data_IF_903369051827
#
_entry.id   IF_903369051827
#
_cell.length_a   1.000
_cell.length_b   1.000
_cell.length_c   1.000
_cell.angle_alpha   90.00
_cell.angle_beta   90.00
_cell.angle_gamma   90.00
#
_symmetry.space_group_name_H-M   'P 1'
#
loop_
_entity.id
_entity.type
_entity.pdbx_description
1 polymer ?
#
# COMPACT_ATOMS: atom_id res chain seq x y z
N UNK A 1 14.43 0.07 16.06
CA UNK A 1 14.00 -0.55 14.90
C UNK A 1 14.31 -2.08 14.41
N UNK A 2 15.08 -2.99 14.43
CA UNK A 2 15.40 -3.76 14.02
C UNK A 2 14.71 -5.10 15.10
N UNK A 3 14.41 -4.78 16.82
CA UNK A 3 12.91 -5.63 17.13
C UNK A 3 11.84 -5.33 16.81
N UNK A 4 11.86 -4.45 15.58
CA UNK A 4 10.51 -3.96 15.64
C UNK A 4 10.29 -4.82 14.07
N UNK A 5 10.85 -4.67 13.13
CA UNK A 5 11.18 -5.67 12.02
C UNK A 5 11.31 -7.14 12.23
N UNK A 6 11.76 -7.75 13.38
CA UNK A 6 12.09 -8.78 13.67
C UNK A 6 10.42 -9.29 14.43
N UNK A 7 9.37 -8.68 14.96
CA UNK A 7 8.03 -8.53 15.51
C UNK A 7 7.06 -9.22 14.05
N UNK A 8 7.53 -8.62 12.91
CA UNK A 8 6.70 -8.87 11.47
C UNK A 8 6.87 -10.74 10.79
N UNK A 9 7.80 -11.30 11.66
CA UNK A 9 7.97 -12.33 11.27
C UNK A 9 6.63 -12.83 11.78
N UNK A 10 5.93 -12.60 13.25
CA UNK A 10 4.59 -13.34 13.68
C UNK A 10 3.25 -12.85 13.21
N UNK A 11 3.65 -11.80 12.49
CA UNK A 11 2.50 -11.34 11.70
C UNK A 11 1.33 -11.90 10.33
N UNK A 12 0.59 -12.61 10.74
CA UNK A 12 -0.39 -13.07 9.13
C UNK A 12 0.16 -12.39 7.70
N UNK A 13 0.18 -13.00 6.90
CA UNK A 13 0.54 -12.37 5.38
C UNK A 13 -0.94 -11.22 5.33
N UNK A 14 -0.53 -10.38 4.10
CA UNK A 14 -1.08 -9.57 4.01
C UNK A 14 -2.42 -9.03 4.73
N UNK A 15 -2.89 -7.69 4.75
CA UNK A 15 -3.88 -7.50 5.43
C UNK A 15 -5.63 -8.27 5.53
N UNK A 16 -6.21 -8.68 6.45
CA UNK A 16 -6.92 -9.80 6.35
C UNK A 16 -8.06 -9.36 5.19
N UNK A 17 -8.08 -7.98 4.55
CA UNK A 17 -9.45 -7.84 3.79
C UNK A 17 -8.89 -7.82 2.50
N UNK A 18 -7.50 -7.77 2.53
CA UNK A 18 -7.02 -8.13 1.19
C UNK A 18 -6.81 -9.86 0.94
N UNK A 19 -6.39 -10.40 2.03
CA UNK A 19 -7.02 -12.12 1.98
C UNK A 19 -8.04 -12.33 1.62
N UNK A 20 -9.01 -12.06 2.54
CA UNK A 20 -10.69 -12.15 1.76
C UNK A 20 -10.69 -12.28 0.36
N UNK A 21 -10.57 -10.95 -0.35
CA UNK A 21 -10.48 -10.46 -1.56
C UNK A 21 -10.74 -11.45 -2.48
N UNK A 22 -9.28 -12.06 -2.13
CA UNK A 22 -8.94 -13.49 -3.07
C UNK A 22 -9.71 -14.99 -2.60
N UNK A 23 -10.37 -15.07 -1.29
CA UNK A 23 -10.72 -16.18 -0.69
C UNK A 23 -11.93 -16.52 -0.39
N UNK A 24 -12.36 -15.21 -0.38
CA UNK A 24 -14.23 -15.42 0.43
C UNK A 24 -14.67 -15.06 -0.96
N UNK A 25 -15.62 -15.46 -1.76
CA UNK A 25 -16.78 -15.05 -2.26
C UNK A 25 -17.51 -14.23 -1.90
N UNK A 26 -18.15 -14.42 -1.21
CA UNK A 26 -19.18 -13.25 -0.44
C UNK A 26 -18.53 -11.56 -0.07
N UNK A 27 -17.38 -11.81 0.11
CA UNK A 27 -16.56 -10.55 0.01
C UNK A 27 -16.85 -9.28 -0.32
N UNK A 28 -17.17 -8.47 0.06
CA UNK A 28 -17.65 -6.60 -0.65
C UNK A 28 -16.42 -6.74 -1.64
N UNK A 29 -15.04 -6.20 -1.32
CA UNK A 29 -14.36 -6.05 -2.52
C UNK A 29 -14.15 -7.01 -3.60
N UNK A 30 -14.43 -9.00 -3.40
CA UNK A 30 -14.54 -9.52 -4.76
C UNK A 30 -15.60 -9.39 -5.36
N UNK A 31 -16.92 -8.74 -4.91
CA UNK A 31 -18.13 -8.80 -5.52
C UNK A 31 -18.03 -7.83 -6.49
N UNK A 32 -17.60 -6.29 -5.35
CA UNK A 32 -17.11 -5.02 -6.00
C UNK A 32 -15.84 -5.27 -8.10
N UNK A 33 -15.02 -6.23 -7.36
CA UNK A 33 -14.39 -6.58 -8.80
C UNK A 33 -15.11 -7.29 -9.76
N UNK A 34 -16.07 -8.35 -9.39
CA UNK A 34 -16.82 -8.73 -10.18
C UNK A 34 -17.98 -8.10 -10.90
N UNK A 35 -18.44 -6.99 -10.73
CA UNK A 35 -19.08 -5.49 -10.93
C UNK A 35 -18.68 -4.76 -11.34
N UNK A 36 -17.12 -4.22 -11.06
CA UNK A 36 -16.54 -3.66 -11.97
C UNK A 36 -14.95 -3.48 -12.16
N UNK A 37 -14.46 -4.45 -12.79
CA UNK A 37 -13.03 -5.13 -13.11
C UNK A 37 -12.39 -3.74 -13.65
N UNK A 38 -12.83 -3.14 -14.28
CA UNK A 38 -12.26 -1.69 -14.85
C UNK A 38 -11.36 -1.69 -14.01
N UNK A 39 -11.90 -1.28 -12.56
CA UNK A 39 -11.26 -0.47 -11.43
C UNK A 39 -10.15 -1.01 -10.71
N UNK A 40 -9.98 -2.42 -11.23
CA UNK A 40 -8.78 -3.17 -10.30
C UNK A 40 -7.75 -3.43 -11.48
N UNK A 41 -7.10 -2.88 -12.13
CA UNK A 41 -5.90 -2.83 -12.64
C UNK A 41 -4.58 -3.82 -11.79
N UNK A 42 -4.28 -4.74 -12.44
CA UNK A 42 -3.09 -5.43 -12.21
C UNK A 42 -2.00 -5.41 -12.78
N UNK A 43 -1.12 -5.19 -12.14
CA UNK A 43 0.18 -5.33 -13.09
C UNK A 43 0.64 -7.27 -13.40
N UNK A 44 1.56 -7.21 -14.55
CA UNK A 44 2.31 -9.43 -14.56
C UNK A 44 2.26 -9.28 -13.17
N UNK A 45 1.93 -10.59 -13.19
CA UNK A 45 2.57 -11.35 -12.25
C UNK A 45 3.81 -12.33 -12.58
N UNK A 46 4.61 -12.12 -11.35
CA UNK A 46 5.98 -12.76 -11.85
C UNK A 46 6.87 -13.24 -10.49
N UNK A 47 7.76 -14.20 -10.47
CA UNK A 47 8.64 -14.77 -9.45
C UNK A 47 8.62 -13.94 -8.25
N UNK A 48 8.47 -12.41 -8.57
CA UNK A 48 8.35 -11.07 -7.55
C UNK A 48 7.21 -10.53 -6.88
N UNK A 49 6.31 -11.46 -7.13
CA UNK A 49 5.15 -10.97 -7.45
C UNK A 49 4.20 -10.39 -8.04
N UNK A 50 3.49 -9.57 -8.00
CA UNK A 50 2.67 -9.16 -8.80
C UNK A 50 1.99 -7.34 -7.97
N UNK A 51 1.33 -6.81 -8.28
CA UNK A 51 0.75 -5.37 -7.57
C UNK A 51 -0.74 -5.26 -8.28
N UNK A 52 -1.74 -4.65 -7.79
CA UNK A 52 -3.28 -4.52 -8.08
C UNK A 52 -3.56 -3.22 -7.54
N UNK A 53 -4.20 -2.30 -8.12
CA UNK A 53 -5.12 -0.70 -7.50
C UNK A 53 -6.22 -1.61 -7.85
N UNK A 54 -7.04 -0.80 -6.84
CA UNK A 54 -8.05 -0.45 -6.41
C UNK A 54 -8.68 0.93 -5.78
N UNK A 55 -9.94 1.29 -5.64
CA UNK A 55 -10.57 2.12 -4.74
C UNK A 55 -10.42 2.13 -3.77
N UNK A 56 -10.16 2.99 -3.01
CA UNK A 56 -9.74 3.55 -1.36
C UNK A 56 -11.25 4.62 -0.99
N UNK A 57 -12.11 3.76 -0.56
CA UNK A 57 -13.72 4.83 -0.96
C UNK A 57 -14.03 5.00 0.22
N UNK A 58 -12.58 4.97 1.61
CA UNK A 58 -12.92 5.74 2.71
C UNK A 58 -12.78 6.86 2.56
N UNK A 59 -12.06 7.34 1.28
CA UNK A 59 -11.71 8.83 1.29
C UNK A 59 -12.78 9.73 0.40
N UNK A 60 -13.81 8.88 0.63
CA UNK A 60 -15.12 9.75 -0.44
C UNK A 60 -16.46 9.10 0.20
N UNK A 61 -17.55 9.92 1.19
CA UNK A 61 -18.20 9.58 1.80
C UNK A 61 -19.12 9.14 0.96
N UNK A 62 -19.79 8.05 1.46
CA UNK A 62 -20.98 7.62 1.09
C UNK A 62 -20.52 6.75 0.20
N UNK A 63 -19.45 6.17 -0.69
CA UNK A 63 -19.14 5.43 -1.41
C UNK A 63 -18.80 3.79 -0.85
N UNK A 64 -19.68 2.53 -1.87
CA UNK A 64 -19.53 1.65 -1.07
C UNK A 64 -17.83 1.05 -1.70
N UNK A 65 -17.18 -0.60 -1.84
CA UNK A 65 -16.38 -0.71 -2.19
C UNK A 65 -15.50 -0.65 -3.69
N UNK A 66 -16.54 0.11 -4.44
CA UNK A 66 -16.06 0.52 -5.79
C UNK A 66 -16.80 1.99 -6.08
N UNK A 67 -16.62 2.62 -7.03
CA UNK A 67 -16.99 3.69 -7.84
C UNK A 67 -18.13 2.84 -8.67
N UNK A 68 -19.97 3.44 -8.48
CA UNK A 68 -20.73 2.80 -9.07
C UNK A 68 -20.93 3.79 -10.82
N UNK A 69 -20.26 5.05 -10.66
CA UNK A 69 -19.75 5.77 -11.70
C UNK A 69 -18.20 6.65 -11.84
N UNK A 70 -17.18 5.83 -11.79
CA UNK A 70 -15.56 6.51 -11.63
C UNK A 70 -15.83 7.47 -12.74
N UNK A 71 -16.88 7.18 -14.12
CA UNK A 71 -16.25 8.79 -14.55
C UNK A 71 -16.69 10.07 -13.69
N UNK A 72 -17.48 9.86 -12.94
CA UNK A 72 -18.21 11.08 -12.05
C UNK A 72 -17.47 11.27 -11.24
N UNK A 73 -15.96 10.84 -10.71
CA UNK A 73 -15.44 10.92 -9.27
C UNK A 73 -14.47 12.21 -9.00
N UNK A 74 -13.81 12.48 -10.58
CA UNK A 74 -12.93 13.22 -10.23
C UNK A 74 -13.92 15.03 -10.13
N UNK A 75 -15.04 15.06 -11.00
CA UNK A 75 -15.76 15.74 -10.72
C UNK A 75 -16.34 16.53 -9.66
N UNK A 76 -17.20 15.10 -9.15
CA UNK A 76 -17.71 15.34 -7.44
C UNK A 76 -17.18 15.52 -6.08
N UNK A 77 -15.76 14.90 -6.44
CA UNK A 77 -14.81 15.12 -5.61
C UNK A 77 -13.98 16.27 -5.62
N UNK A 78 -13.46 17.46 -6.66
CA UNK A 78 -12.67 18.37 -6.94
C UNK A 78 -12.55 19.58 -5.81
N UNK A 79 -13.71 19.93 -5.29
CA UNK A 79 -14.00 20.43 -3.84
C UNK A 79 -14.18 20.28 -3.08
N UNK A 80 -14.06 18.71 -2.52
CA UNK A 80 -14.07 18.34 -1.24
C UNK A 80 -12.56 17.36 -0.75
N UNK A 81 -11.88 17.84 -1.21
CA UNK A 81 -10.47 16.85 -1.14
C UNK A 81 -10.30 15.23 -1.75
N UNK A 82 -10.76 15.33 -3.00
CA UNK A 82 -9.88 14.57 -3.92
C UNK A 82 -10.62 13.13 -3.97
N UNK A 83 -9.99 12.35 -4.46
CA UNK A 83 -10.18 10.87 -3.99
C UNK A 83 -8.79 9.64 -3.92
N UNK A 84 -9.06 8.74 -3.90
CA UNK A 84 -7.80 7.79 -3.62
C UNK A 84 -7.89 6.50 -4.06
N UNK A 85 -6.30 5.88 -4.85
CA UNK A 85 -7.05 4.80 -4.98
C UNK A 85 -5.59 3.94 -3.70
N UNK A 86 -5.42 2.51 -3.54
CA UNK A 86 -4.48 1.76 -3.24
C UNK A 86 -4.21 1.04 -3.66
N UNK A 87 -2.57 0.60 -4.15
CA UNK A 87 -2.03 -0.48 -4.61
C UNK A 87 -1.99 -1.88 -3.29
N UNK A 88 -1.94 -2.93 -3.68
CA UNK A 88 -1.17 -3.86 -2.70
C UNK A 88 -0.33 -4.67 -3.52
N UNK A 89 0.59 -4.93 -2.97
CA UNK A 89 1.13 -6.10 -3.54
C UNK A 89 0.79 -7.95 -2.77
N UNK A 90 0.84 -8.61 -4.05
CA UNK A 90 0.12 -10.24 -3.88
C UNK A 90 1.19 -11.05 -4.27
N UNK A 91 1.74 -11.90 -2.97
CA UNK A 91 3.16 -13.03 -2.87
C UNK A 91 2.15 -13.78 -3.90
N UNK A 92 3.48 -13.86 -4.56
CA UNK A 92 3.50 -15.55 -5.14
C UNK A 92 3.40 -16.52 -4.19
N UNK A 93 2.75 -17.99 -4.94
CA UNK A 93 2.72 -19.23 -4.24
C UNK A 93 1.75 -18.89 -2.99
N UNK A 94 0.77 -18.13 -3.24
CA UNK A 94 -0.64 -18.06 -2.25
C UNK A 94 -1.65 -18.16 -2.69
N UNK A 95 -1.81 -17.49 -3.56
CA UNK A 95 -3.08 -17.53 -4.43
C UNK A 95 -3.72 -18.03 -5.86
N UNK A 96 -2.24 -18.22 -6.14
CA UNK A 96 -2.28 -19.10 -7.38
C UNK A 96 -3.83 -20.00 -7.26
N UNK A 97 -4.40 -20.28 -8.96
CA UNK A 97 -5.26 -21.07 -8.76
C UNK A 97 -6.61 -20.40 -8.01
N UNK A 98 -6.60 -19.63 -7.55
CA UNK A 98 -7.75 -18.87 -6.89
C UNK A 98 -8.46 -18.28 -8.12
N UNK A 99 -9.74 -18.28 -8.08
CA UNK A 99 -10.47 -17.37 -9.35
C UNK A 99 -10.25 -16.32 -9.55
N UNK A 100 -10.26 -14.74 -8.01
CA UNK A 100 -10.52 -14.16 -8.20
C UNK A 100 -8.83 -13.49 -8.46
N UNK A 101 -7.84 -14.38 -8.27
CA UNK A 101 -6.34 -14.26 -8.45
C UNK A 101 -6.03 -14.35 -10.32
N UNK A 102 -6.53 -15.62 -10.42
CA UNK A 102 -6.29 -15.79 -11.89
C UNK A 102 -7.41 -14.93 -12.85
N UNK A 103 -8.58 -14.09 -12.62
CA UNK A 103 -8.87 -13.19 -13.28
C UNK A 103 -8.44 -12.04 -12.94
N UNK A 104 -8.05 -11.57 -12.28
CA UNK A 104 -6.95 -10.12 -11.77
C UNK A 104 -6.08 -10.00 -12.51
N UNK A 105 -4.99 -10.95 -12.45
CA UNK A 105 -3.67 -10.88 -12.95
C UNK A 105 -3.89 -11.37 -14.62
N UNK A 106 -5.01 -11.68 -15.14
CA UNK A 106 -4.83 -12.82 -16.55
C UNK A 106 -3.95 -13.70 -16.38
N UNK A 107 -4.01 -14.80 -15.73
CA UNK A 107 -3.46 -15.87 -15.83
C UNK A 107 -4.26 -17.20 -15.52
N UNK A 108 -4.07 -18.13 -15.75
CA UNK A 108 -4.40 -19.40 -15.51
C UNK A 108 -3.39 -20.64 -14.87
N UNK A 109 -3.75 -20.17 -13.63
CA UNK A 109 -2.55 -20.88 -12.92
C UNK A 109 -3.38 -22.54 -11.67
N UNK A 110 -2.82 -23.18 -11.90
CA UNK A 110 -3.51 -24.01 -10.93
C UNK A 110 -3.48 -23.87 -9.69
N UNK A 111 -3.90 -24.34 -8.63
CA UNK A 111 -3.65 -24.24 -7.66
C UNK A 111 -2.81 -24.51 -6.87
N UNK A 112 -1.91 -23.45 -6.11
CA UNK A 112 -0.49 -23.71 -5.59
C UNK A 112 -1.12 -24.27 -3.93
N UNK A 113 -0.14 -25.32 -3.99
CA UNK A 113 -0.15 -26.28 -2.36
C UNK A 113 -0.02 -25.03 -1.06
N UNK A 114 -0.46 -23.65 -1.71
CA UNK A 114 -0.78 -23.00 -0.49
C UNK A 114 -1.28 -23.23 0.50
N UNK A 115 -1.48 -23.04 1.90
CA UNK A 115 -1.54 -23.68 3.23
C UNK A 115 -3.29 -23.25 2.92
N UNK A 116 -4.08 -23.71 3.73
CA UNK A 116 -5.18 -23.66 3.93
C UNK A 116 -5.55 -22.51 4.70
N UNK A 117 -4.73 -22.20 6.19
CA UNK A 117 -5.05 -20.98 6.39
C UNK A 117 -4.20 -19.86 6.36
N UNK A 118 -4.34 -18.78 6.58
CA UNK A 118 -3.65 -17.43 6.36
C UNK A 118 -2.22 -17.51 7.22
N UNK A 119 -1.47 -18.00 6.73
CA UNK A 119 -0.03 -18.27 7.40
C UNK A 119 0.76 -17.34 7.60
N UNK A 120 1.73 -16.94 8.44
CA UNK A 120 2.56 -15.40 9.13
C UNK A 120 3.78 -15.46 8.22
N UNK A 121 4.65 -14.62 7.97
CA UNK A 121 5.30 -14.02 6.90
C UNK A 121 6.53 -14.91 7.13
N UNK A 122 6.30 -15.45 8.70
CA UNK A 122 8.15 -16.83 8.84
C UNK A 122 7.59 -17.88 8.12
N UNK A 123 6.37 -18.11 8.50
CA UNK A 123 6.00 -19.72 7.56
C UNK A 123 5.82 -19.57 6.33
N UNK A 124 5.76 -18.23 5.41
CA UNK A 124 5.79 -17.74 4.03
C UNK A 124 7.23 -17.61 3.41
N UNK A 125 7.93 -16.90 4.44
CA UNK A 125 9.50 -17.07 4.34
C UNK A 125 10.11 -18.11 4.06
N UNK A 126 10.14 -19.28 4.75
CA UNK A 126 10.66 -20.84 4.82
C UNK A 126 9.85 -21.38 4.19
N UNK A 127 8.56 -21.64 3.70
CA UNK A 127 8.22 -22.37 2.82
C UNK A 127 8.52 -21.85 1.21
N UNK A 128 8.73 -20.35 1.04
CA UNK A 128 8.86 -19.91 -0.42
C UNK A 128 10.19 -19.28 -0.95
N UNK A 129 11.59 -19.76 -0.08
CA UNK A 129 12.74 -19.05 0.23
C UNK A 129 13.04 -18.17 -0.26
N UNK A 130 11.45 -17.18 -0.29
CA UNK A 130 11.27 -15.76 -0.91
C UNK A 130 11.04 -14.48 0.42
N UNK A 131 11.49 -13.42 0.04
CA UNK A 131 11.03 -13.03 1.67
C UNK A 131 9.78 -12.12 1.22
N UNK A 132 8.95 -12.11 2.10
CA UNK A 132 7.40 -10.91 1.77
C UNK A 132 8.01 -9.47 2.18
N UNK A 133 7.09 -9.14 1.27
CA UNK A 133 7.52 -7.57 1.08
C UNK A 133 6.64 -6.74 1.96
N UNK A 134 7.03 -6.63 3.39
CA UNK A 134 6.00 -5.71 4.48
C UNK A 134 6.11 -4.05 3.83
N UNK A 135 7.45 -3.51 3.77
CA UNK A 135 7.58 -1.95 4.34
C UNK A 135 8.39 -1.92 3.31
N UNK A 136 8.55 -0.37 2.23
CA UNK A 136 9.68 -0.11 1.30
C UNK A 136 10.75 -0.34 1.95
N UNK A 137 11.22 -0.37 3.07
CA UNK A 137 12.89 -1.31 3.16
C UNK A 137 13.03 -2.69 2.90
N UNK A 138 12.08 -3.37 2.53
CA UNK A 138 11.94 -4.96 1.71
C UNK A 138 12.45 -4.99 0.75
N UNK A 139 12.22 -3.67 -0.24
CA UNK A 139 11.86 -3.64 -1.40
C UNK A 139 13.65 -3.94 -1.96
N UNK A 140 13.94 -4.02 -3.23
CA UNK A 140 15.54 -4.55 -3.92
C UNK A 140 15.23 -4.06 -5.42
N UNK A 141 16.86 -4.35 -6.41
CA UNK A 141 16.52 -3.88 -7.41
C UNK A 141 15.46 -4.63 -8.08
N UNK A 142 15.62 -6.21 -7.81
CA UNK A 142 14.71 -6.97 -8.87
C UNK A 142 13.33 -6.83 -8.76
N UNK A 143 12.70 -5.97 -7.79
CA UNK A 143 11.11 -5.12 -7.92
C UNK A 143 11.18 -4.24 -8.55
N UNK A 144 12.15 -4.03 -9.65
CA UNK A 144 12.33 -2.27 -10.37
C UNK A 144 11.04 -2.21 -11.44
N UNK A 145 11.05 -3.54 -12.05
CA UNK A 145 10.24 -4.21 -13.14
C UNK A 145 8.73 -3.68 -12.70
N UNK A 146 8.37 -4.49 -11.46
CA UNK A 146 6.93 -4.32 -10.96
C UNK A 146 6.27 -3.43 -10.60
N UNK A 147 7.58 -2.17 -9.92
CA UNK A 147 7.46 -0.77 -9.79
C UNK A 147 7.34 0.29 -10.96
N UNK A 148 7.73 -0.40 -11.75
CA UNK A 148 8.28 0.83 -13.20
C UNK A 148 6.45 0.55 -13.87
N UNK A 149 6.07 -0.26 -13.95
CA UNK A 149 4.93 -0.97 -14.26
C UNK A 149 3.41 -0.62 -13.54
N UNK A 150 3.83 -0.84 -12.24
CA UNK A 150 2.71 -0.40 -11.20
C UNK A 150 2.44 0.98 -11.52
N UNK A 151 3.79 1.87 -11.79
CA UNK A 151 3.45 3.33 -11.97
C UNK A 151 2.72 3.70 -13.71
N UNK A 152 3.36 3.07 -14.09
CA UNK A 152 2.79 3.12 -15.73
C UNK A 152 0.87 2.85 -15.56
N UNK A 153 0.91 1.67 -15.22
CA UNK A 153 -0.74 1.11 -15.02
C UNK A 153 -0.93 2.36 -14.32
N UNK A 154 -1.21 2.44 -13.36
CA UNK A 154 -2.13 3.57 -12.61
C UNK A 154 -1.92 4.29 -12.92
N UNK A 155 -1.45 5.37 -13.67
CA UNK A 155 -1.19 6.91 -14.42
C UNK A 155 -2.06 6.29 -15.67
N UNK A 156 -2.02 5.56 -16.33
CA UNK A 156 -2.78 5.18 -17.13
C UNK A 156 -4.64 4.32 -17.19
N UNK A 157 -4.67 4.17 -15.86
CA UNK A 157 -5.96 3.90 -15.14
C UNK A 157 -7.04 4.73 -15.19
N UNK A 158 -5.91 6.01 -13.94
CA UNK A 158 -6.30 7.50 -13.83
C UNK A 158 -7.13 7.87 -14.40
N UNK A 159 -6.37 8.08 -15.55
CA UNK A 159 -7.09 8.44 -17.26
C UNK A 159 -7.92 7.81 -17.72
N UNK A 160 -8.04 6.80 -18.14
CA UNK A 160 -8.90 5.36 -19.18
C UNK A 160 -10.32 5.67 -17.90
N UNK A 161 -10.24 5.07 -16.47
CA UNK A 161 -11.78 5.23 -16.14
C UNK A 161 -12.20 6.32 -15.25
N UNK A 162 -11.08 7.00 -14.38
CA UNK A 162 -11.26 8.44 -14.25
C UNK A 162 -11.40 9.53 -14.61
N UNK A 163 -11.17 9.87 -16.06
CA UNK A 163 -10.85 10.97 -16.90
C UNK A 163 -9.55 11.43 -16.61
N UNK A 164 -8.48 11.21 -14.81
CA UNK A 164 -7.83 12.20 -14.68
C UNK A 164 -6.96 13.17 -16.20
N UNK A 165 -6.80 14.27 -15.66
CA UNK A 165 -5.76 14.95 -16.78
C UNK A 165 -4.58 15.02 -16.10
N UNK A 166 -3.31 14.77 -16.40
CA UNK A 166 -2.09 15.38 -16.38
C UNK A 166 -1.52 16.57 -15.39
N UNK A 167 -2.01 17.33 -16.77
CA UNK A 167 -1.60 18.80 -16.65
C UNK A 167 -2.75 19.37 -15.39
N UNK A 168 -3.82 18.99 -15.22
CA UNK A 168 -4.89 19.58 -14.39
C UNK A 168 -4.97 19.21 -13.09
N UNK A 169 -4.71 17.90 -13.31
CA UNK A 169 -4.73 16.95 -11.72
C UNK A 169 -3.73 16.86 -10.87
N UNK A 170 -3.52 16.99 -9.66
CA UNK A 170 -2.46 16.68 -8.65
C UNK A 170 -2.56 15.43 -8.66
N UNK A 171 -1.58 14.25 -9.21
CA UNK A 171 -1.52 12.54 -8.68
C UNK A 171 -0.04 12.97 -8.11
N UNK A 172 -0.24 12.02 -6.47
CA UNK A 172 0.40 12.04 -5.82
C UNK A 172 0.59 10.57 -5.33
N UNK A 173 1.98 9.89 -5.65
CA UNK A 173 1.99 8.50 -5.55
C UNK A 173 3.19 8.07 -4.47
N UNK A 174 2.75 7.61 -3.33
CA UNK A 174 3.65 7.34 -2.40
C UNK A 174 3.33 6.28 -1.40
N UNK A 175 4.10 5.72 -0.74
CA UNK A 175 4.50 4.98 0.56
C UNK A 175 4.44 5.40 1.88
N UNK A 176 4.19 4.60 2.91
CA UNK A 176 4.16 4.90 4.32
C UNK A 176 6.05 4.65 4.44
N UNK A 177 6.83 4.72 5.32
CA UNK A 177 8.01 4.32 5.31
C UNK A 177 8.38 4.94 6.86
N UNK A 178 9.36 4.46 7.65
CA UNK A 178 10.14 3.39 7.73
C UNK A 178 9.17 2.42 7.42
N UNK A 179 8.50 2.16 8.88
CA UNK A 179 7.43 1.16 9.12
C UNK A 179 6.22 1.61 9.71
N UNK A 180 5.29 0.44 8.88
CA UNK A 180 3.79 0.50 9.28
C UNK A 180 3.43 -0.22 10.55
N UNK A 181 2.13 0.04 10.88
CA UNK A 181 2.00 -0.85 12.51
C UNK A 181 1.53 -2.18 11.95
N UNK A 182 1.52 -2.91 13.12
CA UNK A 182 1.77 -4.32 13.34
C UNK A 182 0.24 -4.73 12.88
N UNK A 183 -0.59 -4.38 11.91
CA UNK A 183 -1.96 -4.83 11.65
C UNK A 183 -2.41 -4.77 10.47
N UNK A 184 -1.10 -4.25 10.11
CA UNK A 184 -1.18 -3.94 8.47
C UNK A 184 -0.11 -4.43 7.69
N UNK A 185 0.69 -5.61 7.74
CA UNK A 185 1.80 -6.32 7.20
C UNK A 185 1.11 -6.18 5.81
N UNK A 186 2.24 -6.09 4.94
CA UNK A 186 1.96 -6.24 3.46
C UNK A 186 2.56 -4.67 2.70
N UNK A 187 2.69 -4.77 1.60
CA UNK A 187 3.93 -3.53 0.59
C UNK A 187 2.11 -3.11 0.13
N UNK A 188 1.94 -1.24 0.95
CA UNK A 188 0.81 -0.57 0.08
C UNK A 188 1.72 0.42 -0.92
N UNK A 189 0.72 1.08 -1.75
CA UNK A 189 0.75 2.11 -2.28
C UNK A 189 0.14 3.06 -2.67
N UNK A 190 -0.05 4.57 -2.18
CA UNK A 190 -1.31 5.67 -2.02
C UNK A 190 -0.83 6.20 -3.27
N UNK A 191 -1.97 6.22 -4.21
CA UNK A 191 -2.54 6.77 -5.31
C UNK A 191 -3.49 7.77 -4.69
N UNK A 192 -3.28 9.21 -4.92
CA UNK A 192 -3.79 10.29 -3.98
C UNK A 192 -4.07 11.38 -5.47
N UNK A 193 -5.54 11.57 -5.55
CA UNK A 193 -5.71 12.99 -6.77
C UNK A 193 -6.30 13.94 -5.94
N UNK A 194 -5.99 14.82 -6.44
CA UNK A 194 -6.79 16.01 -6.02
C UNK A 194 -6.90 16.35 -4.55
N UNK A 195 -6.00 15.35 -3.85
CA UNK A 195 -6.26 15.36 -2.22
C UNK A 195 -5.42 15.92 -1.44
N UNK A 196 -5.95 17.10 -0.72
CA UNK A 196 -5.44 17.99 0.37
C UNK A 196 -5.16 16.19 1.77
N UNK A 197 -3.90 15.82 1.89
CA UNK A 197 -3.15 15.27 2.83
C UNK A 197 -4.20 14.98 4.30
N UNK A 198 -4.78 14.59 4.66
CA UNK A 198 -5.08 14.18 5.93
C UNK A 198 -4.13 14.64 6.86
N UNK A 199 -3.84 15.62 7.84
CA UNK A 199 -3.70 15.38 8.95
C UNK A 199 -2.40 14.22 9.61
N UNK A 200 -3.15 13.18 9.28
CA UNK A 200 -2.63 11.57 9.96
C UNK A 200 -1.70 11.58 8.99
N UNK A 201 -1.43 11.77 7.61
CA UNK A 201 -1.24 11.12 6.77
C UNK A 201 0.64 12.10 6.24
N UNK A 202 0.46 13.12 7.08
CA UNK A 202 1.66 14.14 7.23
C UNK A 202 2.36 13.15 8.27
N UNK A 203 2.10 12.46 8.97
CA UNK A 203 2.80 11.90 10.37
C UNK A 203 2.90 10.66 9.83
N UNK A 204 2.66 9.92 8.94
CA UNK A 204 3.21 9.22 8.42
C UNK A 204 5.00 8.31 7.69
N UNK A 205 5.50 9.38 7.80
CA UNK A 205 6.64 9.31 7.57
C UNK A 205 6.97 9.11 5.39
N UNK A 206 6.60 9.99 5.09
CA UNK A 206 5.91 10.07 3.63
C UNK A 206 7.13 9.39 2.67
N UNK A 207 7.31 8.25 1.97
CA UNK A 207 8.36 7.97 1.01
C UNK A 207 7.52 8.38 -0.34
N UNK A 208 7.94 9.45 -1.25
CA UNK A 208 7.52 9.92 -2.47
C UNK A 208 7.85 8.47 -3.26
N UNK A 209 7.06 8.13 -4.13
CA UNK A 209 7.64 7.11 -5.36
C UNK A 209 8.98 7.04 -5.83
N UNK A 210 8.60 8.36 -6.80
CA UNK A 210 9.98 9.06 -7.42
C UNK A 210 11.03 8.99 -6.42
N UNK A 211 11.16 9.24 -5.26
CA UNK A 211 12.22 8.96 -4.10
C UNK A 211 12.59 7.51 -3.71
N UNK A 212 11.84 6.90 -3.96
CA UNK A 212 11.94 4.98 -3.79
C UNK A 212 12.42 4.56 -5.11
N UNK A 213 12.11 5.20 -6.09
CA UNK A 213 12.41 4.73 -7.56
C UNK A 213 13.78 5.14 -7.58
N UNK A 214 14.49 6.09 -7.14
CA UNK A 214 15.65 7.01 -7.68
C UNK A 214 16.46 6.28 -7.10
N UNK A 215 16.18 5.79 -5.54
CA UNK A 215 16.88 4.56 -4.46
C UNK A 215 17.16 3.60 -5.02
N UNK A 216 16.13 2.74 -5.61
CA UNK A 216 16.59 1.95 -6.21
C UNK A 216 17.73 1.39 -7.53
N UNK A 217 17.11 2.71 -8.72
CA UNK A 217 17.92 2.92 -9.58
C UNK A 217 19.27 2.82 -9.36
N UNK A 218 19.37 3.47 -8.28
CA UNK A 218 21.11 3.92 -8.20
C UNK A 218 22.02 3.09 -8.01
N UNK A 219 23.08 2.99 -9.29
CA UNK A 219 23.92 1.76 -9.41
C UNK A 219 25.18 2.31 -8.17
N UNK A 220 25.47 3.44 -7.62
CA UNK A 220 26.24 3.46 -6.45
C UNK A 220 25.46 2.40 -5.03
N UNK A 221 24.08 2.04 -5.36
CA UNK A 221 23.87 1.35 -4.23
C UNK A 221 23.49 0.08 -4.16
N UNK A 222 24.34 -0.79 -3.42
CA UNK A 222 24.00 -2.32 -3.90
C UNK A 222 22.61 -2.63 -3.24
N UNK A 223 22.43 -3.58 -3.76
CA UNK A 223 20.89 -4.21 -2.77
C UNK A 223 21.17 -4.26 -1.10
N UNK A 224 22.57 -4.70 -0.74
CA UNK A 224 22.44 -4.90 0.61
C UNK A 224 22.31 -3.90 1.33
N UNK A 225 22.08 -2.40 0.95
CA UNK A 225 22.52 -0.91 1.31
C UNK A 225 21.10 -0.02 0.79
N UNK A 226 19.99 -0.93 0.33
CA UNK A 226 19.17 0.09 -0.04
C UNK A 226 17.89 0.14 1.08
N UNK A 227 17.79 -0.37 1.94
CA UNK A 227 17.16 -0.60 2.78
C UNK A 227 17.82 0.42 4.24
N UNK A 228 18.69 0.53 4.42
CA UNK A 228 19.44 1.37 4.93
C UNK A 228 18.99 3.17 4.53
N UNK A 229 19.40 3.55 2.96
CA UNK A 229 19.30 4.31 2.58
C UNK A 229 17.56 5.09 2.51
N UNK A 230 16.77 3.76 2.13
CA UNK A 230 15.15 4.02 2.85
C UNK A 230 15.22 4.64 3.86
N UNK A 231 15.44 3.70 5.29
CA UNK A 231 15.26 4.59 6.43
C UNK A 231 15.74 5.78 6.65
N UNK A 232 17.14 5.90 5.82
CA UNK A 232 17.62 7.47 5.96
C UNK A 232 17.12 8.36 5.35
N UNK A 233 16.23 8.00 4.39
CA UNK A 233 15.23 8.93 4.18
C UNK A 233 14.01 9.38 4.37
N UNK A 234 13.69 9.08 5.82
CA UNK A 234 12.63 9.27 6.55
C UNK A 234 13.12 10.78 6.92
N UNK A 235 11.71 11.73 7.69
CA UNK A 235 12.10 12.30 8.60
C UNK A 235 12.15 12.53 9.97
N UNK A 236 13.78 12.99 9.92
CA UNK A 236 13.99 13.15 11.94
C UNK A 236 14.43 13.77 12.30
N UNK A 237 14.41 14.49 13.75
CA UNK A 237 14.79 15.60 14.24
C UNK A 237 16.37 15.88 14.28
N UNK A 238 16.78 16.91 14.49
CA UNK A 238 18.13 17.42 14.83
C UNK A 238 18.92 15.94 15.65
N UNK A 239 18.56 15.38 16.60
CA UNK A 239 18.87 14.53 17.31
C UNK A 239 19.02 13.04 16.52
N UNK A 240 18.52 12.87 15.47
CA UNK A 240 18.29 12.15 14.64
C UNK A 240 17.25 11.19 15.23
N UNK A 241 16.27 11.37 15.84
CA UNK A 241 15.20 10.51 16.06
C UNK A 241 13.62 10.69 15.28
N UNK A 242 13.27 10.02 14.49
CA UNK A 242 12.17 9.49 14.15
C UNK A 242 11.08 10.81 14.13
N UNK A 243 10.69 11.28 13.69
CA UNK A 243 9.37 12.71 14.02
C UNK A 243 8.19 11.47 13.40
N UNK A 244 7.37 11.85 14.65
CA UNK A 244 5.79 11.42 14.56
C UNK A 244 5.01 12.61 15.16
N UNK A 245 3.68 13.19 14.37
CA UNK A 245 2.53 13.39 14.56
C UNK A 245 1.26 12.65 15.32
N UNK A 246 1.45 11.06 15.31
CA UNK A 246 0.36 10.28 15.92
C UNK A 246 0.35 9.86 17.43
N UNK A 247 0.69 11.00 18.12
CA UNK A 247 0.50 11.43 19.57
C UNK A 247 -0.32 10.81 20.46
N UNK A 248 -1.66 11.15 19.69
CA UNK A 248 -2.64 10.67 20.33
C UNK A 248 -3.42 9.33 19.95
N UNK A 249 -2.75 8.02 19.28
CA UNK A 249 -3.77 7.13 18.60
C UNK A 249 -3.03 6.06 18.61
N UNK A 250 -1.10 6.33 18.41
CA UNK A 250 -0.66 4.75 17.97
C UNK A 250 0.67 4.80 18.22
N UNK A 251 1.20 5.50 19.77
CA UNK A 251 2.19 4.86 20.40
C UNK A 251 2.76 3.80 20.14
N UNK A 252 1.88 2.40 20.10
CA UNK A 252 2.42 1.04 19.54
C UNK A 252 3.18 1.11 18.67
N UNK A 253 2.45 1.80 17.69
CA UNK A 253 2.97 2.01 15.98
C UNK A 253 4.86 2.67 16.47
N UNK A 254 5.13 2.68 16.99
CA UNK A 254 6.76 3.24 17.65
C UNK A 254 7.73 2.99 18.35
N UNK A 255 7.12 1.74 19.63
CA UNK A 255 7.88 1.19 20.29
C UNK A 255 9.06 0.40 19.57
N UNK A 256 10.06 0.31 20.32
CA UNK A 256 11.40 0.16 20.06
C UNK A 256 11.90 1.04 18.88
N UNK A 257 11.30 1.88 18.48
CA UNK A 257 11.95 2.91 17.83
C UNK A 257 12.23 4.35 18.56
N UNK A 258 13.42 4.76 18.19
CA UNK A 258 14.00 6.26 18.84
C UNK A 258 12.48 7.33 17.99
N UNK A 259 11.95 7.72 18.75
CA UNK A 259 10.86 8.83 17.66
C UNK A 259 10.66 9.97 18.88
N UNK A 260 10.37 11.11 18.79
CA UNK A 260 9.60 12.23 18.91
C UNK A 260 8.38 12.13 18.37
N UNK A 261 7.71 12.23 19.66
CA UNK A 261 6.17 12.51 18.99
C UNK A 261 6.00 13.84 19.18
N UNK A 262 5.70 14.71 18.37
CA UNK A 262 4.73 16.06 18.56
C UNK A 262 3.01 16.17 18.26
N UNK A 263 2.55 17.20 19.42
CA UNK A 263 1.05 17.21 19.64
C UNK A 263 1.21 17.92 17.68
N UNK A 264 0.02 16.88 17.37
CA UNK A 264 -0.60 16.85 15.72
C UNK A 264 -1.13 18.72 16.39
N UNK A 265 -0.80 19.43 15.56
CA UNK A 265 -1.32 20.76 15.14
C UNK A 265 -2.58 20.94 14.82
N UNK A 266 -2.89 20.09 14.23
CA UNK A 266 -4.34 19.73 13.02
C UNK A 266 -5.56 18.95 13.53
N UNK A 267 -5.67 19.24 14.88
CA UNK A 267 -6.56 18.59 15.47
C UNK A 267 -8.15 18.52 14.40
N UNK A 268 -8.12 16.95 14.09
CA UNK A 268 -9.34 16.47 13.46
C UNK A 268 -11.18 17.15 14.56
N UNK A 269 -11.41 17.73 13.99
CA UNK A 269 -12.66 18.46 14.29
C UNK A 269 -13.72 17.37 14.80
N UNK A 270 -13.75 16.62 14.61
CA UNK A 270 -14.82 15.33 14.24
C UNK A 270 -14.82 14.55 15.15
N UNK A 271 -13.92 14.31 15.92
CA UNK A 271 -13.46 13.13 17.09
C UNK A 271 -14.13 13.64 18.87
N UNK A 272 -14.86 14.84 18.45
CA UNK A 272 -15.01 15.47 20.02
C UNK A 272 -16.38 15.27 20.41
N UNK A 273 -17.47 14.56 19.27
CA UNK A 273 -18.64 13.82 19.90
C UNK A 273 -18.80 12.51 20.05
N UNK A 274 -18.12 11.68 20.84
CA UNK A 274 -18.21 10.52 22.25
C UNK A 274 -17.87 10.52 23.22
N UNK A 275 -18.44 11.35 24.27
CA UNK A 275 -17.86 11.09 25.42
C UNK A 275 -19.01 9.51 26.15
#
# INVERSE_FOLDING_TARGET
MQERISRYANNEILPTFIYNFFTKEDDPKAKAFQQHPEQFPATHFSTEGGMFLMPNTKYVPGKSESFERPEDILASTRNTGGFALVGYWVPPGVFEGKEPFNKLFGVNTQRAEGPESRETIAAYNKRTDSSFIVNPIDLQKKHIPMLNEFKEMSLKHLQDVYGVQPDKEKVDIYLHSPIYGNRTAGLHIHVRINQNLPAGEIDSNRLGFDKLMSILNDEKISDSHIREHILNSGLKTNSGSFLSFSSAWGRQQFEGTATTYVPNPFRRPDLMTST
#
